data_IF_915162393055
#
_entry.id   IF_915162393055
#
_cell.length_a   1.000
_cell.length_b   1.000
_cell.length_c   1.000
_cell.angle_alpha   90.00
_cell.angle_beta   90.00
_cell.angle_gamma   90.00
#
_symmetry.space_group_name_H-M   'P 1'
#
loop_
_entity.id
_entity.type
_entity.pdbx_description
1 polymer ?
#
# COMPACT_ATOMS: atom_id res chain seq x y z
N UNK A 1 5.85 -9.26 -0.44
CA UNK A 1 4.67 -9.19 -0.57
C UNK A 1 3.54 -8.86 0.72
N UNK A 2 4.46 -9.94 1.80
CA UNK A 2 3.42 -10.56 3.23
C UNK A 2 2.23 -9.52 3.57
N UNK A 3 2.75 -8.04 3.80
CA UNK A 3 1.27 -7.05 3.79
C UNK A 3 0.30 -7.56 3.34
N UNK A 4 0.59 -7.79 1.87
CA UNK A 4 -1.25 -8.09 1.47
C UNK A 4 -1.64 -9.25 1.52
N UNK A 5 -0.61 -10.27 2.05
CA UNK A 5 -1.56 -11.37 2.27
C UNK A 5 -2.02 -11.33 3.77
N UNK A 6 -1.93 -10.56 4.43
CA UNK A 6 -2.17 -10.35 5.98
C UNK A 6 -3.26 -9.47 5.92
N UNK A 7 -3.57 -8.29 4.72
CA UNK A 7 -4.92 -7.72 4.57
C UNK A 7 -5.49 -8.08 3.63
N UNK A 8 -5.79 -9.54 2.88
CA UNK A 8 -6.89 -9.89 2.42
C UNK A 8 -7.19 -10.98 3.42
N UNK A 9 -6.44 -11.29 4.48
CA UNK A 9 -7.16 -12.77 5.25
C UNK A 9 -7.20 -12.39 5.99
N UNK A 10 -7.36 -10.98 6.59
CA UNK A 10 -8.12 -10.51 8.44
C UNK A 10 -8.91 -9.96 8.17
N UNK A 11 -9.94 -10.77 8.84
CA UNK A 11 -11.43 -10.14 8.87
C UNK A 11 -11.66 -8.94 9.59
N UNK A 12 -11.05 -8.76 10.73
CA UNK A 12 -11.26 -7.03 11.03
C UNK A 12 -11.03 -5.99 9.90
N UNK A 13 -9.96 -6.28 9.00
CA UNK A 13 -9.70 -5.17 8.26
C UNK A 13 -10.93 -5.72 6.73
N UNK A 14 -10.89 -6.84 6.48
CA UNK A 14 -12.46 -6.83 5.69
C UNK A 14 -13.70 -6.20 6.31
N UNK A 15 -13.91 -6.26 7.42
CA UNK A 15 -15.12 -5.57 8.32
C UNK A 15 -15.16 -4.33 7.84
N UNK A 16 -13.80 -2.88 7.42
CA UNK A 16 -13.89 -1.95 7.56
C UNK A 16 -14.37 -1.28 6.51
N UNK A 17 -15.03 -2.61 5.32
CA UNK A 17 -15.27 -1.66 4.03
C UNK A 17 -14.65 -1.04 2.83
N UNK A 18 -13.59 -1.15 3.13
CA UNK A 18 -11.98 -0.50 2.37
C UNK A 18 -11.68 -1.16 1.39
N UNK A 19 -11.53 -0.94 0.10
CA UNK A 19 -11.06 -2.01 -0.88
C UNK A 19 -9.06 -1.36 -0.84
N UNK A 20 -8.49 -2.68 -0.95
CA UNK A 20 -7.25 -2.56 -1.04
C UNK A 20 -6.32 -3.13 -2.39
N UNK A 21 -5.72 -2.27 -2.74
CA UNK A 21 -5.27 -1.87 -4.20
C UNK A 21 -3.55 -1.99 -3.85
N UNK A 22 -2.73 -3.06 -4.53
CA UNK A 22 -1.22 -2.72 -4.12
C UNK A 22 -0.83 -1.85 -5.61
N UNK A 23 0.09 -1.26 -5.56
CA UNK A 23 0.77 -0.06 -6.72
C UNK A 23 2.18 -0.78 -6.56
N UNK A 24 2.86 -0.97 -7.38
CA UNK A 24 4.71 -1.27 -7.28
C UNK A 24 5.07 -0.93 -8.85
N UNK A 25 6.42 -0.79 -8.97
CA UNK A 25 7.19 -0.41 -10.04
C UNK A 25 7.23 -1.44 -10.93
N UNK A 26 7.27 -2.55 -10.58
CA UNK A 26 7.55 -4.02 -11.18
C UNK A 26 6.32 -3.80 -11.97
N UNK A 27 7.33 -4.94 -13.12
CA UNK A 27 6.36 -5.56 -14.57
C UNK A 27 5.22 -6.36 -13.74
N UNK A 28 4.00 -6.75 -14.26
CA UNK A 28 3.56 -8.10 -14.18
C UNK A 28 3.84 -9.04 -14.60
N UNK A 29 4.72 -9.03 -15.35
CA UNK A 29 5.41 -10.30 -15.42
C UNK A 29 6.66 -10.54 -14.22
N UNK A 30 7.04 -9.43 -13.49
CA UNK A 30 7.89 -10.11 -12.26
C UNK A 30 6.87 -10.14 -11.23
N UNK A 31 6.07 -9.68 -11.00
CA UNK A 31 4.76 -9.77 -9.47
C UNK A 31 4.27 -11.32 -10.16
N UNK A 32 3.98 -11.42 -10.79
CA UNK A 32 3.04 -12.45 -11.06
C UNK A 32 3.29 -14.01 -10.23
N UNK A 33 4.65 -14.44 -10.65
CA UNK A 33 4.96 -16.08 -9.82
C UNK A 33 4.75 -15.65 -8.17
N UNK A 34 5.51 -14.46 -7.84
CA UNK A 34 5.75 -14.28 -6.24
C UNK A 34 3.90 -14.14 -5.32
N UNK A 35 3.21 -13.59 -6.37
CA UNK A 35 1.68 -13.23 -6.04
C UNK A 35 0.62 -14.63 -6.06
N UNK A 36 0.87 -15.57 -7.21
CA UNK A 36 0.38 -16.83 -7.09
C UNK A 36 0.68 -18.05 -6.04
N UNK A 37 2.45 -17.70 -5.58
CA UNK A 37 2.79 -18.31 -4.66
C UNK A 37 2.76 -18.05 -3.35
N UNK A 38 2.46 -16.57 -3.15
CA UNK A 38 1.18 -16.68 -1.84
C UNK A 38 0.37 -16.74 -2.00
N UNK A 39 -0.64 -16.97 -2.75
CA UNK A 39 -2.31 -17.44 -2.66
C UNK A 39 -2.74 -15.59 -2.80
N UNK A 40 -1.90 -14.49 -3.27
CA UNK A 40 -2.67 -13.79 -3.61
C UNK A 40 -4.00 -13.65 -4.64
N UNK A 41 -5.32 -13.33 -3.96
CA UNK A 41 -6.54 -13.32 -4.86
C UNK A 41 -7.48 -12.19 -5.06
N UNK A 42 -7.66 -11.80 -3.56
CA UNK A 42 -8.26 -10.73 -3.19
C UNK A 42 -7.78 -9.44 -3.91
N UNK A 43 -6.77 -9.24 -3.64
CA UNK A 43 -6.50 -8.03 -3.80
C UNK A 43 -5.79 -7.66 -4.96
N UNK A 44 -6.14 -6.34 -5.88
CA UNK A 44 -5.36 -6.58 -6.90
C UNK A 44 -3.90 -5.73 -6.90
N UNK A 45 -3.20 -6.33 -7.73
CA UNK A 45 -1.70 -5.54 -7.61
C UNK A 45 -1.78 -5.08 -9.11
N UNK A 46 -0.82 -4.08 -9.22
CA UNK A 46 -0.80 -2.78 -10.13
C UNK A 46 0.29 -2.57 -10.59
N UNK A 47 1.09 -2.66 -12.13
CA UNK A 47 2.29 -2.44 -12.24
C UNK A 47 2.17 -0.64 -12.96
N UNK A 48 3.22 -0.22 -12.35
CA UNK A 48 3.46 1.55 -12.22
C UNK A 48 5.18 1.16 -12.52
N UNK A 49 4.93 1.25 -13.83
CA UNK A 49 6.66 0.55 -14.40
C UNK A 49 7.16 1.93 -14.74
N UNK A 50 6.82 3.17 -14.86
CA UNK A 50 6.94 4.67 -15.22
C UNK A 50 7.04 5.61 -13.91
N UNK A 51 6.44 5.29 -13.13
CA UNK A 51 5.74 5.73 -12.23
C UNK A 51 5.00 6.79 -12.23
N UNK A 52 3.90 6.89 -12.96
CA UNK A 52 3.33 7.95 -13.33
C UNK A 52 2.06 8.07 -12.17
N UNK A 53 1.94 6.97 -11.65
CA UNK A 53 0.47 6.94 -10.36
C UNK A 53 1.35 7.53 -9.33
N UNK A 54 2.34 7.03 -8.67
CA UNK A 54 3.44 7.05 -7.57
C UNK A 54 3.63 8.70 -7.94
N UNK A 55 3.80 9.30 -8.82
CA UNK A 55 4.08 10.92 -9.15
C UNK A 55 2.81 11.43 -8.92
N UNK A 56 1.36 11.02 -8.95
CA UNK A 56 0.66 11.88 -9.12
C UNK A 56 0.01 11.99 -8.00
N UNK A 57 0.47 10.77 -6.96
CA UNK A 57 -0.16 10.86 -5.54
C UNK A 57 1.14 11.51 -4.00
N UNK A 58 1.96 12.31 -5.30
CA UNK A 58 3.27 12.72 -4.27
C UNK A 58 3.71 11.91 -3.63
N UNK A 59 4.07 10.84 -3.53
CA UNK A 59 4.96 9.90 -3.14
C UNK A 59 6.35 9.02 -3.05
N UNK A 60 6.83 10.36 -4.51
CA UNK A 60 7.96 9.85 -4.90
C UNK A 60 9.12 10.58 -4.08
N UNK A 61 8.74 11.72 -2.99
CA UNK A 61 9.22 12.36 -2.40
C UNK A 61 9.99 11.48 -1.16
N UNK A 62 9.35 10.20 -1.34
CA UNK A 62 9.88 9.34 0.20
C UNK A 62 10.84 8.12 -0.80
N UNK A 63 10.84 8.19 -1.95
CA UNK A 63 11.95 7.21 -2.80
C UNK A 63 13.01 6.90 -2.21
N UNK A 64 13.17 5.67 -2.46
CA UNK A 64 14.48 4.88 -2.21
C UNK A 64 15.52 4.88 -3.03
N UNK A 65 17.02 4.98 -2.67
CA UNK A 65 17.84 5.40 -3.87
C UNK A 65 17.57 4.76 -5.58
N UNK A 66 17.04 3.78 -5.79
CA UNK A 66 17.18 3.61 -6.95
C UNK A 66 15.61 4.46 -7.90
N UNK A 67 14.71 5.42 -7.11
CA UNK A 67 14.07 5.87 -7.84
C UNK A 67 12.56 4.96 -6.85
N UNK A 68 12.42 4.15 -6.49
CA UNK A 68 11.00 3.07 -6.35
C UNK A 68 10.78 4.45 -4.97
N UNK A 69 8.87 3.77 -5.16
CA UNK A 69 8.30 4.72 -3.64
C UNK A 69 8.58 3.74 -2.88
N UNK A 70 8.40 4.45 -1.85
CA UNK A 70 8.82 3.40 0.14
C UNK A 70 7.87 2.97 0.00
N UNK A 71 7.06 2.96 1.04
CA UNK A 71 6.48 1.61 1.73
C UNK A 71 5.66 2.50 2.27
N UNK A 72 4.65 3.22 1.22
CA UNK A 72 3.30 4.08 1.64
C UNK A 72 2.22 3.35 1.74
N UNK A 73 1.06 4.07 2.45
CA UNK A 73 -0.28 3.86 2.31
C UNK A 73 -0.97 4.86 1.80
N UNK A 74 -2.09 5.19 1.27
CA UNK A 74 -2.99 5.97 0.94
C UNK A 74 -4.63 5.56 1.10
N UNK A 75 -4.78 6.89 1.72
CA UNK A 75 -6.30 5.83 2.21
C UNK A 75 -7.34 7.66 1.42
N UNK A 76 -8.22 6.83 0.61
CA UNK A 76 -8.87 7.38 -0.31
C UNK A 76 -10.20 7.77 -0.15
N UNK A 77 -11.31 8.37 0.61
CA UNK A 77 -12.79 8.42 0.59
C UNK A 77 -13.56 8.01 -0.74
N UNK A 78 -15.40 7.97 -0.43
CA UNK A 78 -15.77 7.76 -1.87
C UNK A 78 -16.02 8.78 -2.48
N UNK A 79 -15.54 10.02 -2.28
CA UNK A 79 -15.81 11.41 -3.17
C UNK A 79 -14.07 11.45 -3.74
N UNK A 80 -13.32 10.51 -3.76
CA UNK A 80 -12.23 10.45 -4.16
C UNK A 80 -10.76 11.76 -3.99
N UNK A 81 -11.21 12.03 -1.96
CA UNK A 81 -10.32 12.81 -1.62
C UNK A 81 -9.24 12.00 -0.74
N UNK A 82 -8.03 12.18 -0.88
CA UNK A 82 -6.89 11.57 0.29
C UNK A 82 -7.37 12.21 1.90
N UNK A 83 -7.81 11.29 2.35
CA UNK A 83 -7.41 11.28 4.04
C UNK A 83 -6.45 11.17 5.05
N UNK A 84 -5.44 10.46 4.38
CA UNK A 84 -4.64 10.01 4.93
C UNK A 84 -3.39 9.22 4.04
N UNK A 85 -2.40 9.67 4.34
CA UNK A 85 -1.31 9.20 3.31
C UNK A 85 0.01 9.05 4.30
N UNK A 86 0.67 8.47 4.23
CA UNK A 86 2.10 7.65 5.34
C UNK A 86 2.98 6.65 4.75
N UNK A 87 3.97 7.15 4.65
CA UNK A 87 5.04 6.46 4.19
C UNK A 87 6.12 5.69 5.57
N UNK A 88 6.30 4.18 5.30
CA UNK A 88 7.37 3.88 6.58
C UNK A 88 8.31 3.42 5.72
N UNK A 89 8.68 3.40 4.69
CA UNK A 89 9.98 2.89 4.01
C UNK A 89 10.90 3.93 3.48
N UNK A 90 10.48 5.14 4.11
CA UNK A 90 11.16 6.21 3.66
C UNK A 90 12.77 6.09 4.09
N UNK A 91 13.86 6.41 3.68
CA UNK A 91 15.50 6.27 3.69
C UNK A 91 15.50 7.01 4.88
N UNK A 92 15.23 8.43 5.56
CA UNK A 92 15.09 8.72 6.38
C UNK A 92 13.93 8.99 7.69
N UNK A 93 13.21 7.82 7.49
CA UNK A 93 12.43 7.42 8.68
C UNK A 93 13.35 6.08 9.86
N UNK A 94 13.57 7.00 10.99
CA UNK A 94 14.44 5.70 11.54
C UNK A 94 13.95 4.76 12.31
N UNK A 95 12.70 4.75 12.01
CA UNK A 95 12.14 3.81 12.17
C UNK A 95 11.27 2.69 10.92
N UNK A 96 12.33 3.16 9.92
CA UNK A 96 11.21 2.44 8.72
C UNK A 96 11.52 1.00 8.25
N UNK A 97 10.32 0.48 7.81
CA UNK A 97 9.66 -0.52 7.78
C UNK A 97 8.87 -0.90 6.51
N UNK A 98 9.21 -2.50 6.25
CA UNK A 98 8.33 -2.77 4.80
C UNK A 98 7.28 -3.90 5.10
N UNK A 99 6.95 -3.85 6.16
CA UNK A 99 5.64 -4.75 6.99
C UNK A 99 4.64 -3.21 8.66
N UNK A 100 3.94 -3.48 8.08
CA UNK A 100 2.99 -2.38 8.95
C UNK A 100 2.04 -3.43 9.92
N UNK A 101 1.92 -2.98 10.76
CA UNK A 101 0.96 -4.70 11.48
C UNK A 101 -0.28 -4.01 11.05
N UNK A 102 -1.10 -5.63 10.85
CA UNK A 102 -2.45 -4.89 10.30
C UNK A 102 -3.55 -4.58 11.29
N UNK A 103 -3.18 -4.40 12.57
CA UNK A 103 -4.35 -3.70 13.61
C UNK A 103 -3.71 -2.05 13.44
N UNK A 104 -2.06 -1.59 13.44
CA UNK A 104 -1.72 -0.07 12.82
C UNK A 104 -2.80 0.59 11.74
N UNK A 105 -2.62 -0.18 11.00
CA UNK A 105 -4.00 0.42 9.64
C UNK A 105 -4.66 0.19 9.79
N UNK A 106 -5.72 -0.58 10.30
CA UNK A 106 -6.97 -0.85 10.96
C UNK A 106 -7.50 0.76 11.69
N UNK A 107 -6.69 0.83 12.37
CA UNK A 107 -6.22 2.04 13.73
C UNK A 107 -6.49 3.41 12.85
N UNK A 108 -5.49 3.04 12.19
CA UNK A 108 -5.53 4.74 10.72
C UNK A 108 -6.56 4.88 9.92
N UNK A 109 -6.84 3.81 9.64
CA UNK A 109 -8.00 3.91 9.05
C UNK A 109 -9.45 4.12 9.80
N UNK A 110 -9.52 4.11 10.72
CA UNK A 110 -10.85 4.38 11.64
C UNK A 110 -10.85 5.57 11.88
N UNK A 111 -9.61 5.97 12.66
CA UNK A 111 -9.48 7.19 12.94
C UNK A 111 -9.58 8.49 12.21
N UNK A 112 -9.27 8.15 10.61
CA UNK A 112 -9.61 8.94 9.48
C UNK A 112 -10.90 8.83 8.11
N UNK A 113 -11.72 7.73 8.98
CA UNK A 113 -13.24 8.12 7.82
C UNK A 113 -14.17 8.29 8.96
N UNK A 114 -13.83 8.73 9.63
CA UNK A 114 -15.12 9.25 10.77
C UNK A 114 -15.04 11.05 10.50
N UNK A 115 -14.21 11.54 9.68
CA UNK A 115 -13.67 12.95 10.04
C UNK A 115 -14.73 13.27 8.55
#
# INVERSE_FOLDING_TARGET
MQQIVDLQNSAEFQALNVQVISIARDSIQEMKPETLSLGITSVPVLSDPDLTVSAQYDVLKWAIANGEPGHTFVLVDAEGNIQWIKDYGAPDNPNRTMYVEVSELINNIQTNLDN
#
